data_IF_220405568180
#
_entry.id   IF_220405568180
#
_cell.length_a   1.000
_cell.length_b   1.000
_cell.length_c   1.000
_cell.angle_alpha   90.00
_cell.angle_beta   90.00
_cell.angle_gamma   90.00
#
_symmetry.space_group_name_H-M   'P 1'
#
loop_
_entity.id
_entity.type
_entity.pdbx_description
1 polymer ?
#
# COMPACT_ATOMS: atom_id res chain seq x y z
N UNK A 1 -7.35 -10.46 13.55
CA UNK A 1 -7.50 -9.39 13.03
C UNK A 1 -6.50 -8.58 12.71
N UNK A 2 -6.26 -7.99 11.77
CA UNK A 2 -5.11 -7.50 11.44
C UNK A 2 -4.09 -8.22 10.33
N UNK A 3 -2.98 -8.07 10.47
CA UNK A 3 -1.86 -8.55 8.93
C UNK A 3 -1.21 -9.97 9.79
N UNK A 4 -1.27 -11.52 8.76
CA UNK A 4 -0.66 -12.07 9.02
C UNK A 4 0.99 -12.85 8.59
N UNK A 5 1.45 -13.66 8.93
CA UNK A 5 2.56 -14.13 8.45
C UNK A 5 2.79 -14.54 7.15
N UNK A 6 1.32 -15.36 6.75
CA UNK A 6 1.18 -15.91 5.30
C UNK A 6 1.16 -14.49 4.11
N UNK A 7 1.08 -13.46 4.62
CA UNK A 7 0.90 -12.02 3.98
C UNK A 7 2.21 -11.74 3.63
N UNK A 8 3.24 -12.11 4.84
CA UNK A 8 4.65 -11.74 4.62
C UNK A 8 5.58 -12.33 3.35
N UNK A 9 4.96 -13.70 3.67
CA UNK A 9 5.29 -15.04 3.31
C UNK A 9 5.06 -14.75 1.37
N UNK A 10 3.73 -14.26 1.21
CA UNK A 10 3.24 -13.92 0.10
C UNK A 10 3.70 -12.84 -0.52
N UNK A 11 4.25 -11.58 -0.16
CA UNK A 11 5.23 -10.54 -0.41
C UNK A 11 6.69 -10.66 -0.36
N UNK A 12 7.20 -11.83 0.66
CA UNK A 12 8.39 -12.85 0.13
C UNK A 12 9.32 -12.86 -0.87
N UNK A 13 8.01 -14.09 -1.10
CA UNK A 13 8.15 -14.97 -2.95
C UNK A 13 7.82 -13.69 -3.86
N UNK A 14 7.79 -12.56 -3.87
CA UNK A 14 7.52 -11.34 -4.75
C UNK A 14 9.02 -11.10 -5.25
N UNK A 15 9.86 -10.96 -3.83
CA UNK A 15 11.19 -10.87 -4.35
C UNK A 15 11.64 -11.36 -5.27
N UNK A 16 12.43 -10.54 -6.20
CA UNK A 16 13.43 -11.60 -7.61
C UNK A 16 12.16 -12.04 -8.49
N UNK A 17 11.29 -12.01 -8.47
CA UNK A 17 10.59 -12.12 -9.26
C UNK A 17 9.74 -11.21 -9.89
N UNK A 18 10.72 -10.81 -11.43
CA UNK A 18 10.09 -9.50 -12.27
C UNK A 18 8.86 -9.22 -12.61
N UNK A 19 8.14 -10.15 -12.64
CA UNK A 19 6.66 -10.71 -13.32
C UNK A 19 7.00 -10.56 -15.23
N UNK A 20 7.96 -10.53 -15.66
CA UNK A 20 8.26 -10.80 -16.82
C UNK A 20 8.05 -11.72 -17.68
N UNK A 21 7.67 -12.75 -16.70
CA UNK A 21 6.97 -14.36 -17.22
C UNK A 21 5.67 -14.42 -17.36
N UNK A 22 5.13 -13.48 -16.76
CA UNK A 22 3.11 -13.53 -17.03
C UNK A 22 2.90 -12.59 -18.23
N UNK A 23 2.30 -12.84 -19.33
CA UNK A 23 1.67 -12.50 -20.43
C UNK A 23 0.86 -11.45 -20.08
N UNK A 24 0.11 -11.26 -18.93
CA UNK A 24 -1.48 -11.31 -18.89
C UNK A 24 -0.77 -9.82 -17.50
N UNK A 25 0.74 -9.23 -17.74
CA UNK A 25 1.02 -7.89 -16.90
C UNK A 25 1.37 -6.81 -18.14
N UNK A 26 0.90 -5.76 -18.08
CA UNK A 26 0.65 -4.99 -19.15
C UNK A 26 1.83 -3.74 -18.43
N UNK A 27 3.21 -3.23 -18.83
CA UNK A 27 3.98 -2.35 -18.98
C UNK A 27 3.12 -0.97 -19.00
N UNK A 28 2.60 -0.05 -18.06
CA UNK A 28 2.08 1.35 -17.80
C UNK A 28 3.12 2.27 -17.48
N UNK A 29 4.90 2.65 -17.20
CA UNK A 29 5.63 3.41 -17.32
C UNK A 29 6.62 2.90 -16.79
N UNK A 30 7.41 3.40 -17.45
CA UNK A 30 8.57 3.05 -17.39
C UNK A 30 9.80 4.74 -17.86
N UNK A 31 10.06 4.92 -16.39
CA UNK A 31 11.32 5.91 -16.23
C UNK A 31 12.33 6.04 -15.71
N UNK A 32 12.99 4.93 -16.18
CA UNK A 32 14.29 3.80 -15.80
C UNK A 32 14.73 3.84 -14.61
N UNK A 33 14.95 4.45 -13.85
CA UNK A 33 14.92 4.07 -12.07
C UNK A 33 13.56 3.97 -11.37
N UNK A 34 12.34 3.92 -12.43
CA UNK A 34 10.70 3.20 -11.50
C UNK A 34 9.92 2.19 -13.06
N UNK A 35 9.08 1.59 -12.68
CA UNK A 35 8.48 1.02 -13.50
C UNK A 35 7.22 0.57 -13.09
N UNK A 36 6.17 0.17 -13.48
CA UNK A 36 4.78 0.13 -12.75
C UNK A 36 4.18 -0.72 -13.95
N UNK A 37 3.50 -2.00 -13.85
CA UNK A 37 3.19 -2.85 -14.67
C UNK A 37 1.38 -2.71 -13.82
N UNK A 38 0.43 -3.21 -14.53
CA UNK A 38 -0.70 -3.79 -14.28
C UNK A 38 -1.55 -4.88 -14.74
N UNK A 39 -2.50 -5.93 -14.46
CA UNK A 39 -3.27 -6.60 -14.50
C UNK A 39 -4.43 -7.00 -14.37
N UNK A 40 -5.28 -6.98 -15.24
CA UNK A 40 -6.85 -6.70 -14.67
C UNK A 40 -6.96 -8.25 -14.28
N UNK A 41 -7.96 -8.12 -12.93
CA UNK A 41 -8.66 -9.35 -12.11
C UNK A 41 -9.53 -10.35 -13.43
N UNK A 42 -9.48 -11.20 -13.97
CA UNK A 42 -10.60 -11.77 -15.00
C UNK A 42 -11.18 -13.18 -13.81
N UNK A 43 -10.88 -13.47 -12.81
CA UNK A 43 -11.13 -14.18 -11.68
C UNK A 43 -12.78 -14.11 -11.35
N UNK A 44 -13.67 -15.14 -11.55
CA UNK A 44 -15.24 -14.70 -10.82
C UNK A 44 -15.03 -14.69 -9.84
N UNK A 45 -14.98 -13.33 -9.36
CA UNK A 45 -15.13 -12.76 -7.57
C UNK A 45 -15.44 -11.17 -7.92
N UNK A 46 -15.49 -10.72 -7.08
CA UNK A 46 -16.35 -9.13 -6.09
C UNK A 46 -14.63 -8.33 -6.64
N UNK A 47 -13.84 -8.84 -7.11
CA UNK A 47 -12.82 -7.98 -7.81
C UNK A 47 -12.71 -8.27 -9.09
N UNK A 48 -13.67 -8.94 -9.79
CA UNK A 48 -13.42 -8.78 -11.04
C UNK A 48 -14.02 -7.90 -11.55
N UNK A 49 -12.73 -7.39 -12.88
CA UNK A 49 -12.76 -5.97 -13.40
C UNK A 49 -11.84 -4.90 -12.76
N UNK A 50 -11.54 -5.17 -11.44
CA UNK A 50 -10.37 -4.44 -10.74
C UNK A 50 -9.17 -4.92 -11.53
N UNK A 51 -8.28 -3.57 -11.30
CA UNK A 51 -6.46 -3.92 -11.75
C UNK A 51 -5.95 -4.08 -10.31
N UNK A 52 -4.83 -4.95 -10.56
CA UNK A 52 -3.45 -4.87 -9.79
C UNK A 52 -2.38 -4.26 -10.16
N UNK A 53 -1.75 -3.63 -9.65
CA UNK A 53 -0.49 -3.06 -9.83
C UNK A 53 0.89 -3.60 -9.18
N UNK A 54 1.56 -3.73 -9.84
CA UNK A 54 3.38 -3.82 -9.21
C UNK A 54 4.07 -2.64 -10.02
N UNK A 55 4.71 -2.13 -8.76
CA UNK A 55 5.37 -1.29 -9.06
C UNK A 55 7.39 -1.45 -8.70
N UNK A 56 8.43 -1.30 -9.23
CA UNK A 56 9.62 -1.30 -9.02
C UNK A 56 10.14 -0.13 -9.29
N UNK A 57 11.48 0.05 -8.10
CA UNK A 57 11.84 1.33 -8.19
C UNK A 57 13.00 1.49 -7.74
N UNK A 58 14.01 2.01 -8.02
CA UNK A 58 15.42 2.30 -7.60
C UNK A 58 15.66 3.68 -7.26
N UNK A 59 16.04 3.51 -5.92
CA UNK A 59 16.52 4.78 -4.86
C UNK A 59 17.55 5.23 -4.67
N UNK A 60 18.53 5.49 -5.60
CA UNK A 60 20.14 5.94 -5.10
C UNK A 60 20.36 7.22 -4.17
N UNK A 61 21.53 6.55 -3.61
CA UNK A 61 21.89 7.24 -2.39
C UNK A 61 20.65 7.67 -0.93
N UNK A 62 19.92 6.77 -1.11
CA UNK A 62 18.76 6.91 0.18
C UNK A 62 19.15 5.40 1.44
N UNK A 63 19.33 5.67 2.20
CA UNK A 63 19.51 4.48 3.37
C UNK A 63 17.73 3.70 3.26
N UNK A 64 17.47 2.40 3.30
CA UNK A 64 16.62 1.81 3.97
C UNK A 64 15.96 2.08 4.74
N UNK A 65 16.39 2.54 5.71
CA UNK A 65 16.22 3.52 7.47
C UNK A 65 15.37 4.72 6.94
N UNK A 66 15.58 5.25 6.26
CA UNK A 66 15.10 6.62 5.21
C UNK A 66 14.02 6.60 4.52
N UNK A 67 14.09 5.34 3.36
CA UNK A 67 12.67 4.91 3.04
C UNK A 67 11.41 4.28 3.59
N UNK A 68 11.99 3.55 4.81
CA UNK A 68 11.13 2.68 5.57
C UNK A 68 10.52 3.62 6.52
N UNK A 69 10.99 4.79 6.92
CA UNK A 69 10.64 5.75 7.39
C UNK A 69 9.60 6.96 6.52
N UNK A 70 10.04 7.48 5.75
CA UNK A 70 8.88 8.05 4.71
C UNK A 70 7.74 7.65 4.06
N UNK A 71 7.84 5.83 4.20
CA UNK A 71 6.90 5.15 4.30
C UNK A 71 5.67 4.58 5.03
N UNK A 72 6.21 4.76 6.61
CA UNK A 72 5.33 4.42 7.91
C UNK A 72 5.38 5.28 8.76
N UNK A 73 6.31 6.52 8.82
CA UNK A 73 5.42 7.67 9.48
C UNK A 73 4.20 8.66 9.03
N UNK A 74 3.67 8.64 9.43
CA UNK A 74 1.87 9.31 9.21
C UNK A 74 2.17 10.43 9.45
N UNK A 75 3.04 11.21 10.25
CA UNK A 75 2.99 13.26 10.62
C UNK A 75 3.17 13.69 9.28
N UNK A 76 4.24 13.11 8.98
CA UNK A 76 5.15 14.07 7.89
C UNK A 76 4.65 13.45 6.14
N UNK A 77 3.62 12.83 6.16
CA UNK A 77 3.27 12.17 5.27
C UNK A 77 2.56 12.95 4.11
N UNK A 78 1.80 14.36 4.51
CA UNK A 78 1.05 15.33 4.00
C UNK A 78 1.81 16.31 3.43
N UNK A 79 3.27 16.15 3.97
CA UNK A 79 4.67 17.34 3.90
C UNK A 79 4.89 17.51 2.30
N UNK A 80 4.29 15.82 1.93
CA UNK A 80 5.89 15.67 0.86
C UNK A 80 4.81 14.92 -0.24
N UNK A 81 3.43 14.04 -0.08
CA UNK A 81 2.19 13.42 -0.87
C UNK A 81 0.80 14.34 -1.37
N UNK A 82 1.04 15.33 -1.95
CA UNK A 82 0.36 16.33 -2.34
C UNK A 82 -1.23 15.84 -2.58
N UNK A 83 -1.43 14.12 -2.99
CA UNK A 83 -2.75 13.58 -2.69
C UNK A 83 -3.30 12.96 -1.80
N UNK A 84 -2.45 12.99 -0.70
CA UNK A 84 -2.35 12.79 1.14
C UNK A 84 -3.34 14.19 1.75
N UNK A 85 -4.63 14.19 1.68
CA UNK A 85 -5.32 15.13 2.46
C UNK A 85 -5.46 14.96 4.10
N UNK A 86 -5.71 13.38 4.49
CA UNK A 86 -4.87 13.33 6.04
C UNK A 86 -4.46 11.74 6.11
N UNK A 87 -3.79 11.45 6.98
CA UNK A 87 -2.68 9.99 7.54
C UNK A 87 -2.50 10.53 9.12
N UNK A 88 -2.72 9.64 9.53
CA UNK A 88 -3.10 9.28 11.27
C UNK A 88 -3.56 7.83 11.60
N UNK A 89 -2.70 7.56 12.63
CA UNK A 89 -2.68 6.00 13.55
C UNK A 89 -3.56 6.63 14.28
N UNK A 90 -4.13 5.67 14.05
CA UNK A 90 -6.10 5.22 15.21
C UNK A 90 -5.66 4.46 16.46
N UNK A 91 -5.12 3.18 16.32
CA UNK A 91 -4.79 2.56 17.35
C UNK A 91 -3.43 1.60 16.99
N UNK A 92 -2.82 0.86 18.00
CA UNK A 92 -2.45 -0.23 17.84
C UNK A 92 -2.96 -1.47 18.58
N UNK A 93 -2.58 -2.23 17.28
CA UNK A 93 -3.41 -3.49 18.24
C UNK A 93 -2.48 -4.46 19.74
N UNK A 94 -3.56 -5.16 19.97
CA UNK A 94 -2.83 -6.27 21.27
C UNK A 94 -1.51 -6.87 20.83
N UNK A 95 -1.12 -6.69 19.52
CA UNK A 95 0.01 -7.49 19.06
C UNK A 95 1.61 -6.45 19.53
N UNK A 96 1.14 -5.26 19.66
CA UNK A 96 2.16 -3.82 20.33
C UNK A 96 2.99 -3.99 18.57
N UNK A 97 2.62 -4.68 17.45
CA UNK A 97 3.21 -4.39 16.31
C UNK A 97 2.16 -3.97 15.01
N UNK A 98 0.85 -4.31 14.81
CA UNK A 98 0.07 -3.92 14.14
C UNK A 98 -1.07 -2.37 14.69
N UNK A 99 -0.64 -1.73 13.45
CA UNK A 99 -1.33 -0.66 13.35
C UNK A 99 -2.56 -0.21 12.43
N UNK A 100 -3.39 0.08 12.82
CA UNK A 100 -4.87 0.39 12.26
C UNK A 100 -3.90 2.16 12.21
N UNK A 101 -4.70 2.30 10.70
CA UNK A 101 -4.35 3.29 10.15
C UNK A 101 -5.62 4.28 9.52
N UNK A 102 -5.91 5.27 9.33
CA UNK A 102 -6.66 6.05 8.52
C UNK A 102 -6.29 6.83 7.65
N UNK A 103 -6.43 6.80 6.24
CA UNK A 103 -5.93 7.74 5.07
C UNK A 103 -7.03 8.34 4.07
N UNK A 104 -7.06 9.23 4.19
CA UNK A 104 -7.77 10.49 3.25
C UNK A 104 -7.09 10.79 1.80
N UNK A 105 -7.59 10.71 0.86
CA UNK A 105 -6.61 10.73 -0.46
C UNK A 105 -7.79 11.74 -1.48
N UNK A 106 -7.36 13.00 -2.04
CA UNK A 106 -7.63 14.00 -2.75
C UNK A 106 -7.70 12.84 -4.27
N UNK A 107 -9.29 13.18 -4.83
CA UNK A 107 -9.49 12.83 -6.14
C UNK A 107 -10.15 14.21 -7.14
N UNK A 108 -9.42 14.21 -8.35
CA UNK A 108 -10.04 14.63 -9.00
C UNK A 108 -11.58 15.15 -9.49
N UNK A 109 -12.07 15.93 -9.14
CA UNK A 109 -13.41 16.41 -9.40
C UNK A 109 -13.77 16.34 -10.79
N UNK A 110 -14.87 15.58 -11.32
CA UNK A 110 -16.04 15.46 -10.64
C UNK A 110 -15.95 13.94 -9.55
N UNK A 111 -14.79 13.28 -9.25
CA UNK A 111 -14.95 12.40 -8.31
C UNK A 111 -14.93 12.86 -6.76
N UNK A 112 -14.94 12.42 -5.79
CA UNK A 112 -15.48 12.46 -4.38
C UNK A 112 -14.14 12.26 -3.54
N UNK A 113 -13.35 13.08 -2.45
CA UNK A 113 -12.62 11.93 -2.14
C UNK A 113 -12.11 10.70 -1.84
N UNK A 114 -11.31 9.76 -1.16
CA UNK A 114 -11.78 8.23 -0.96
C UNK A 114 -10.70 8.43 0.37
N UNK A 115 -11.65 7.76 1.31
CA UNK A 115 -10.67 7.15 2.44
C UNK A 115 -10.03 5.96 2.93
N UNK A 116 -9.35 5.17 3.46
CA UNK A 116 -9.07 4.15 4.04
C UNK A 116 -8.71 3.77 5.16
N UNK A 117 -9.06 2.52 5.84
CA UNK A 117 -8.76 2.46 7.03
C UNK A 117 -8.45 0.84 7.10
N UNK A 118 -6.98 1.07 7.24
CA UNK A 118 -6.27 -0.19 7.04
C UNK A 118 -5.68 -0.64 8.32
N UNK A 119 -5.45 -2.22 8.30
CA UNK A 119 -4.47 -2.73 9.36
C UNK A 119 -3.07 -2.68 8.24
N UNK A 120 -1.49 -2.09 9.34
CA UNK A 120 -0.64 -1.98 8.93
C UNK A 120 0.48 -2.59 9.47
N UNK A 121 1.64 -3.41 9.13
CA UNK A 121 2.33 -3.77 9.78
C UNK A 121 4.32 -3.98 8.89
N UNK A 122 4.96 -3.41 9.51
CA UNK A 122 6.42 -3.75 8.99
C UNK A 122 6.61 -4.64 9.71
N UNK A 123 8.27 -5.32 9.34
CA UNK A 123 8.97 -6.54 9.07
C UNK A 123 9.61 -6.19 9.16
N UNK A 124 11.25 -6.26 9.97
CA UNK A 124 12.59 -6.50 9.17
C UNK A 124 12.69 -7.65 8.86
N UNK A 125 13.68 -8.38 7.84
CA UNK A 125 14.00 -9.58 7.83
C UNK A 125 15.67 -9.10 6.86
N UNK A 126 16.45 -10.16 6.78
CA UNK A 126 17.70 -10.46 6.91
C UNK A 126 17.67 -9.70 5.24
N UNK A 127 18.53 -8.35 4.92
CA UNK A 127 18.35 -7.89 4.08
C UNK A 127 17.64 -6.70 3.46
N UNK A 128 16.55 -6.56 4.46
CA UNK A 128 15.22 -5.52 3.52
C UNK A 128 14.39 -5.85 4.76
N UNK A 129 13.01 -5.27 4.66
CA UNK A 129 12.23 -5.06 5.11
C UNK A 129 10.76 -4.73 4.19
N UNK A 130 9.54 -5.56 4.87
CA UNK A 130 8.43 -6.28 4.38
C UNK A 130 7.66 -5.28 4.70
N UNK A 131 6.45 -4.34 3.94
CA UNK A 131 5.56 -3.48 4.85
C UNK A 131 3.98 -4.47 4.08
N UNK A 132 2.76 -4.66 4.85
CA UNK A 132 1.64 -5.02 4.61
C UNK A 132 0.51 -4.06 4.69
N UNK A 133 0.02 -3.67 4.00
CA UNK A 133 -1.26 -3.05 4.19
C UNK A 133 -2.32 -3.56 3.94
N UNK A 134 -3.63 -3.50 4.44
CA UNK A 134 -4.86 -4.70 4.32
C UNK A 134 -6.15 -4.01 5.04
N UNK A 135 -7.29 -3.89 4.31
CA UNK A 135 -8.27 -2.74 4.47
C UNK A 135 -9.09 -3.90 5.85
N UNK A 136 -8.76 -2.91 6.86
CA UNK A 136 -9.37 -3.32 8.52
C UNK A 136 -11.26 -3.70 8.40
N UNK A 137 -11.50 -4.00 9.14
CA UNK A 137 -12.45 -4.43 9.74
C UNK A 137 -13.57 -2.99 9.77
N UNK A 138 -14.89 -3.20 8.90
CA UNK A 138 -16.21 -1.43 9.28
C UNK A 138 -15.93 -1.56 10.54
N UNK A 139 -15.89 0.39 10.72
CA UNK A 139 -16.91 0.74 12.11
C UNK A 139 -15.51 0.83 12.95
N UNK A 140 -14.29 0.38 12.74
CA UNK A 140 -13.08 1.13 13.37
C UNK A 140 -13.23 2.74 13.24
N UNK A 141 -13.60 3.10 12.41
CA UNK A 141 -13.65 5.14 12.25
C UNK A 141 -15.15 5.12 11.83
N UNK A 142 -15.79 6.06 11.86
CA UNK A 142 -16.95 6.42 10.96
C UNK A 142 -16.83 6.51 10.06
N UNK A 143 -18.09 6.37 8.82
CA UNK A 143 -17.29 6.49 7.56
C UNK A 143 -17.98 8.23 7.52
N UNK A 144 -17.29 8.75 6.36
CA UNK A 144 -17.31 10.50 6.22
C UNK A 144 -18.22 10.63 5.40
N UNK A 145 -19.38 11.40 5.65
CA UNK A 145 -19.92 12.05 4.39
C UNK A 145 -19.33 12.75 2.86
N UNK A 146 -19.59 12.28 2.21
CA UNK A 146 -19.14 12.51 0.82
C UNK A 146 -17.65 12.18 0.51
N UNK A 147 -17.26 11.22 1.05
CA UNK A 147 -16.17 10.23 0.63
C UNK A 147 -15.93 8.92 0.98
N UNK A 148 -15.90 8.08 -0.32
CA UNK A 148 -15.78 6.93 -0.43
C UNK A 148 -14.43 5.64 0.46
#
# INVERSE_FOLDING_TARGET
>A
GGVSEIEFEACESLVGDTGRQDARWELMSDKGSSQMWRRKVIAESDAKGQWVYRARAVLEGEGLDSVLEALTNTDIRTEWDSHCASMRRVSLLGDGVTEVIYSSVRFPFPLCDRDYVFYRRLVRRQGGGFMVARSARKGLVAEVEGVV
#
